data_IF_396509438662
#
_entry.id   IF_396509438662
#
_cell.length_a   1.000
_cell.length_b   1.000
_cell.length_c   1.000
_cell.angle_alpha   90.00
_cell.angle_beta   90.00
_cell.angle_gamma   90.00
#
_symmetry.space_group_name_H-M   'P 1'
#
loop_
_entity.id
_entity.type
_entity.pdbx_description
1 polymer ?
#
# COMPACT_ATOMS: atom_id res chain seq x y z
N UNK A 1 -4.77 -13.97 8.36
CA UNK A 1 -5.23 -14.35 6.95
C UNK A 1 -3.92 -15.37 6.73
N UNK A 2 -4.24 -16.64 5.70
CA UNK A 2 -3.69 -17.10 5.16
C UNK A 2 -3.39 -16.47 2.94
N UNK A 3 -2.58 -16.45 2.95
CA UNK A 3 -2.44 -16.09 1.28
C UNK A 3 -1.75 -16.89 0.77
N UNK A 4 -2.01 -17.21 -0.85
CA UNK A 4 -1.69 -18.02 -1.58
C UNK A 4 -0.81 -18.12 -2.18
N UNK A 5 0.17 -18.53 -3.11
CA UNK A 5 0.89 -18.92 -4.14
C UNK A 5 0.85 -17.55 -5.38
N UNK A 6 1.19 -16.92 -6.27
CA UNK A 6 1.13 -15.91 -7.22
C UNK A 6 -0.32 -14.89 -6.58
N UNK A 7 -0.54 -15.08 -5.47
CA UNK A 7 -1.59 -13.72 -5.14
C UNK A 7 -1.16 -12.21 -4.72
N UNK A 8 -1.63 -11.61 -5.64
CA UNK A 8 -1.19 -10.19 -5.26
C UNK A 8 -1.42 -9.46 -3.67
N UNK A 9 -0.11 -8.83 -3.23
CA UNK A 9 -0.11 -8.74 -1.67
C UNK A 9 -0.01 -7.14 -1.75
N UNK A 10 -0.40 -6.23 -1.06
CA UNK A 10 0.44 -5.17 -0.50
C UNK A 10 0.73 -4.82 0.63
N UNK A 11 2.23 -4.54 1.01
CA UNK A 11 2.94 -4.39 1.94
C UNK A 11 3.50 -3.17 2.28
N UNK A 12 3.27 -2.11 3.51
CA UNK A 12 3.04 -0.74 3.53
C UNK A 12 4.60 -0.24 3.30
N UNK A 13 4.35 0.93 2.66
CA UNK A 13 5.63 1.55 2.41
C UNK A 13 6.65 0.98 1.12
N UNK A 14 6.06 -0.47 0.84
CA UNK A 14 6.68 -1.06 -0.22
C UNK A 14 5.74 -1.26 -1.60
N UNK A 15 4.45 -1.28 -1.17
CA UNK A 15 3.57 -0.98 -2.28
C UNK A 15 3.17 -2.41 -2.58
N UNK A 16 2.94 -2.63 -3.62
CA UNK A 16 1.83 -4.30 -4.02
C UNK A 16 3.09 -4.67 -4.75
N UNK A 17 3.07 -6.42 -4.31
CA UNK A 17 3.76 -7.57 -4.46
C UNK A 17 3.00 -8.50 -4.90
N UNK A 18 3.96 -10.03 -5.05
CA UNK A 18 3.83 -10.68 -5.46
C UNK A 18 4.17 -12.14 -4.71
N UNK A 19 3.11 -12.71 -4.25
CA UNK A 19 3.94 -14.26 -3.53
C UNK A 19 4.20 -15.21 -4.24
N UNK A 20 5.54 -15.02 -4.51
CA UNK A 20 6.23 -16.14 -5.54
C UNK A 20 6.35 -17.32 -4.82
N UNK A 21 6.70 -17.52 -3.18
CA UNK A 21 7.01 -19.37 -2.97
C UNK A 21 6.18 -18.62 -1.43
N UNK A 22 5.88 -20.13 -0.92
CA UNK A 22 5.67 -19.94 0.42
C UNK A 22 6.67 -21.52 1.18
N UNK A 23 7.53 -21.21 1.94
CA UNK A 23 8.50 -21.96 2.35
C UNK A 23 8.28 -22.36 3.60
N UNK A 24 8.48 -23.50 4.27
CA UNK A 24 8.42 -23.96 5.66
C UNK A 24 10.20 -24.03 5.95
N UNK A 25 10.72 -23.34 6.68
CA UNK A 25 12.08 -23.50 7.32
C UNK A 25 11.94 -23.31 9.24
N UNK A 26 13.40 -24.32 8.75
CA UNK A 26 13.97 -24.44 10.84
C UNK A 26 14.26 -23.86 11.26
N UNK A 27 14.17 -22.91 12.00
CA UNK A 27 14.96 -21.66 12.96
C UNK A 27 14.82 -21.97 14.39
N UNK A 28 15.91 -22.10 15.07
CA UNK A 28 15.93 -22.54 16.33
C UNK A 28 15.07 -24.02 16.77
N UNK A 29 15.12 -24.71 15.94
CA UNK A 29 14.77 -25.99 16.24
C UNK A 29 13.04 -26.03 15.87
N UNK A 30 12.84 -24.51 15.59
CA UNK A 30 10.93 -24.91 15.20
C UNK A 30 10.82 -24.96 13.82
N UNK A 31 9.99 -25.38 13.13
CA UNK A 31 9.33 -25.55 11.77
C UNK A 31 8.34 -23.69 11.61
N UNK A 32 8.59 -22.68 10.86
CA UNK A 32 7.99 -21.45 10.74
C UNK A 32 8.00 -21.32 9.11
N UNK A 33 6.59 -21.23 8.70
CA UNK A 33 6.48 -20.74 7.52
C UNK A 33 6.91 -19.29 7.21
N UNK A 34 7.46 -18.92 6.16
CA UNK A 34 7.48 -17.91 5.51
C UNK A 34 6.80 -17.75 4.11
N UNK A 35 6.34 -16.04 4.00
CA UNK A 35 5.85 -15.80 2.39
C UNK A 35 6.99 -15.03 2.34
N UNK A 36 8.00 -15.74 0.69
CA UNK A 36 8.48 -14.58 -0.12
C UNK A 36 7.71 -14.31 -1.27
N UNK A 37 7.97 -12.59 -0.71
CA UNK A 37 6.93 -11.84 -1.76
C UNK A 37 7.78 -10.75 -2.33
N UNK A 38 7.93 -11.28 -3.84
CA UNK A 38 8.47 -10.25 -4.87
C UNK A 38 7.49 -8.85 -5.54
N UNK A 39 8.23 -7.67 -5.49
CA UNK A 39 8.25 -6.50 -5.06
C UNK A 39 8.45 -6.08 -6.73
N UNK A 40 7.49 -5.90 -7.64
CA UNK A 40 8.44 -5.65 -9.35
C UNK A 40 8.66 -4.24 -9.34
N UNK A 41 8.00 -3.13 -8.46
CA UNK A 41 8.24 -1.99 -8.79
C UNK A 41 9.59 -1.77 -8.29
N UNK A 42 10.38 -2.30 -6.96
CA UNK A 42 11.73 -1.72 -6.73
C UNK A 42 13.01 -3.48 -6.85
N UNK A 43 12.21 -4.50 -7.50
CA UNK A 43 13.22 -5.71 -7.89
C UNK A 43 13.59 -6.13 -6.61
N UNK A 44 12.88 -5.94 -5.58
CA UNK A 44 13.22 -6.53 -4.22
C UNK A 44 12.10 -7.62 -3.59
N UNK A 45 13.22 -8.78 -2.94
CA UNK A 45 12.72 -10.03 -2.33
C UNK A 45 12.28 -9.50 -0.47
N UNK A 46 11.36 -10.19 0.33
CA UNK A 46 11.06 -9.72 1.51
C UNK A 46 10.90 -11.44 1.63
N UNK A 47 11.29 -11.97 2.60
CA UNK A 47 10.61 -13.43 3.90
C UNK A 47 10.00 -12.57 4.73
N UNK A 48 8.74 -13.07 4.87
CA UNK A 48 8.04 -12.57 5.96
C UNK A 48 7.45 -13.70 6.42
N UNK A 49 7.57 -13.91 7.98
CA UNK A 49 6.97 -15.22 8.73
C UNK A 49 5.33 -14.75 8.29
N UNK A 50 4.44 -15.85 8.34
CA UNK A 50 3.06 -16.52 8.32
C UNK A 50 2.54 -15.47 9.78
N UNK A 51 2.95 -15.77 10.66
CA UNK A 51 2.65 -15.99 12.06
C UNK A 51 2.44 -14.13 12.17
N UNK A 52 3.30 -13.73 11.47
CA UNK A 52 3.48 -11.77 11.78
C UNK A 52 2.85 -10.84 10.81
N UNK A 53 2.51 -11.46 9.22
CA UNK A 53 1.72 -11.17 8.40
C UNK A 53 0.94 -10.22 8.21
N UNK A 54 -0.09 -10.06 9.80
CA UNK A 54 -1.07 -9.42 9.91
C UNK A 54 -0.22 -8.71 10.59
N UNK A 55 0.65 -8.22 11.65
CA UNK A 55 1.54 -7.46 12.47
C UNK A 55 1.91 -6.84 11.86
N UNK A 56 1.97 -7.18 10.13
CA UNK A 56 3.35 -6.23 9.22
C UNK A 56 1.99 -5.52 8.57
N UNK A 57 0.78 -5.80 8.26
CA UNK A 57 -0.24 -4.75 7.66
C UNK A 57 -0.16 -5.46 6.30
N UNK A 58 0.43 -6.37 6.21
CA UNK A 58 0.23 -7.15 5.02
C UNK A 58 -1.08 -7.77 4.38
N UNK A 59 -1.46 -7.27 3.02
CA UNK A 59 -3.00 -7.24 2.63
C UNK A 59 -3.19 -7.93 1.63
N UNK A 60 -4.24 -8.33 1.06
CA UNK A 60 -4.63 -8.56 -0.38
C UNK A 60 -5.09 -7.45 -0.85
N UNK A 61 -4.79 -7.56 -1.90
CA UNK A 61 -5.11 -6.29 -2.99
C UNK A 61 -6.39 -5.78 -2.82
N UNK A 62 -6.39 -4.62 -2.96
CA UNK A 62 -8.38 -3.83 -2.84
C UNK A 62 -9.24 -4.65 -4.17
N UNK A 63 -10.07 -5.00 -3.76
CA UNK A 63 -11.31 -4.96 -4.88
C UNK A 63 -11.61 -4.00 -6.26
N UNK A 64 -11.60 -3.74 -7.55
CA UNK A 64 -12.25 -2.91 -8.33
C UNK A 64 -12.95 -1.85 -7.66
N UNK A 65 -13.82 -2.34 -6.80
CA UNK A 65 -15.47 -1.35 -6.06
C UNK A 65 -14.96 -0.36 -5.21
N UNK A 66 -13.64 -1.06 -4.12
CA UNK A 66 -13.08 -0.41 -3.39
C UNK A 66 -12.42 1.01 -4.53
N UNK A 67 -11.79 0.34 -5.01
CA UNK A 67 -10.40 1.41 -5.99
C UNK A 67 -11.75 2.48 -6.54
N UNK A 68 -13.49 2.20 -7.13
CA UNK A 68 -14.40 3.43 -7.26
C UNK A 68 -14.14 4.15 -6.23
N UNK A 69 -14.08 3.66 -4.86
CA UNK A 69 -15.03 4.62 -3.51
C UNK A 69 -13.39 5.17 -3.31
N UNK A 70 -12.62 4.83 -3.62
CA UNK A 70 -11.24 5.78 -3.57
C UNK A 70 -11.12 6.82 -4.61
N UNK A 71 -11.70 6.63 -5.83
CA UNK A 71 -11.67 7.62 -6.66
C UNK A 71 -12.87 8.81 -6.56
N UNK A 72 -13.86 8.06 -5.69
CA UNK A 72 -14.85 8.75 -4.99
C UNK A 72 -14.15 10.38 -3.91
N UNK A 73 -13.33 9.35 -3.45
CA UNK A 73 -12.92 10.31 -2.07
C UNK A 73 -12.05 11.13 -2.77
N UNK A 74 -11.55 11.05 -3.65
CA UNK A 74 -10.24 11.91 -4.13
C UNK A 74 -10.94 12.34 -5.16
N UNK A 75 -11.97 12.34 -5.59
CA UNK A 75 -12.64 13.13 -6.47
C UNK A 75 -13.45 14.62 -5.22
N UNK A 76 -13.77 14.05 -4.95
CA UNK A 76 -15.48 15.18 -3.76
C UNK A 76 -14.25 16.20 -3.27
N UNK A 77 -14.63 16.76 -3.76
CA UNK A 77 -13.89 18.64 -2.87
C UNK A 77 -14.15 18.78 -1.47
N UNK A 78 -15.74 18.05 -1.24
CA UNK A 78 -16.49 18.74 -0.66
C UNK A 78 -16.36 18.06 1.26
N UNK A 79 -15.80 17.14 1.32
CA UNK A 79 -15.66 16.39 2.61
C UNK A 79 -14.94 17.25 3.48
N UNK A 80 -14.97 17.61 4.58
CA UNK A 80 -14.80 18.41 5.11
C UNK A 80 -13.40 17.43 6.15
N UNK A 81 -12.36 17.84 5.66
CA UNK A 81 -11.20 17.04 6.25
C UNK A 81 -10.80 17.07 7.69
N UNK A 82 -11.08 16.19 8.45
CA UNK A 82 -10.76 16.78 10.21
C UNK A 82 -9.36 17.22 9.96
N UNK A 83 -9.16 18.29 10.05
CA UNK A 83 -7.46 18.63 10.18
C UNK A 83 -6.70 18.55 11.30
N UNK A 84 -7.29 18.49 12.41
CA UNK A 84 -7.03 18.38 13.38
C UNK A 84 -6.46 16.33 13.53
N UNK A 85 -7.83 15.68 13.81
CA UNK A 85 -7.55 13.76 13.55
C UNK A 85 -6.45 13.67 12.72
N UNK A 86 -6.18 14.34 11.46
CA UNK A 86 -5.12 14.02 10.67
C UNK A 86 -3.71 14.07 11.46
N UNK A 87 -3.83 15.43 11.89
CA UNK A 87 -2.67 15.86 12.43
C UNK A 87 -1.97 15.18 13.60
N UNK A 88 -2.86 14.81 14.28
CA UNK A 88 -2.54 13.76 15.47
C UNK A 88 -2.41 12.38 15.51
N UNK A 89 -3.59 11.81 14.19
CA UNK A 89 -3.42 10.74 14.09
C UNK A 89 -2.34 10.43 12.41
N UNK A 90 -1.63 11.29 12.11
CA UNK A 90 -0.29 10.89 10.96
C UNK A 90 -0.08 9.67 10.97
N UNK A 91 0.59 9.80 12.09
CA UNK A 91 1.75 8.42 12.39
C UNK A 91 0.65 7.05 13.14
N UNK A 92 -0.52 7.36 12.97
CA UNK A 92 -1.11 6.17 13.07
C UNK A 92 -1.93 5.66 11.91
N UNK A 93 -2.42 6.17 10.64
CA UNK A 93 -2.40 6.30 9.03
C UNK A 93 -1.31 5.37 8.92
N UNK A 94 0.07 5.41 9.14
CA UNK A 94 0.30 4.84 8.32
C UNK A 94 0.66 3.09 8.50
N UNK A 95 -0.01 2.87 9.79
CA UNK A 95 0.09 1.84 10.42
C UNK A 95 -1.41 0.74 9.83
N UNK A 96 -2.72 2.04 10.00
CA UNK A 96 -3.51 1.30 9.40
C UNK A 96 -3.61 1.15 8.22
N UNK A 97 -2.92 0.38 7.56
CA UNK A 97 -3.27 -0.74 6.14
C UNK A 97 -4.57 -0.55 5.13
N UNK A 98 -5.09 0.48 5.84
CA UNK A 98 -6.52 0.80 4.76
C UNK A 98 -6.29 1.58 3.51
N UNK A 99 -6.70 1.20 2.36
CA UNK A 99 -6.93 2.12 1.24
C UNK A 99 -7.28 3.35 1.38
N UNK A 100 -8.96 3.57 1.78
CA UNK A 100 -9.43 4.69 2.16
C UNK A 100 -9.32 5.56 3.26
N UNK A 101 -8.56 5.31 4.60
CA UNK A 101 -7.61 6.18 4.91
C UNK A 101 -6.28 6.26 4.14
N UNK A 102 -5.65 5.70 3.31
CA UNK A 102 -4.39 6.40 2.58
C UNK A 102 -5.47 7.24 2.30
N UNK A 103 -5.88 7.27 0.93
CA UNK A 103 -6.60 8.10 0.01
C UNK A 103 -6.83 9.36 0.68
N UNK A 104 -7.87 9.90 2.06
CA UNK A 104 -8.22 10.54 2.72
C UNK A 104 -6.58 11.33 2.71
N UNK A 105 -5.65 10.62 3.64
CA UNK A 105 -4.65 11.16 3.38
C UNK A 105 -3.87 11.66 2.90
N UNK A 106 -3.74 10.83 1.64
CA UNK A 106 -3.36 11.51 0.39
C UNK A 106 -3.53 13.03 -0.12
N UNK A 107 -5.56 13.04 -0.28
CA UNK A 107 -5.96 14.30 -0.44
C UNK A 107 -5.78 15.09 0.53
N UNK A 108 -5.65 15.10 1.83
CA UNK A 108 -5.23 16.19 2.75
C UNK A 108 -4.13 17.26 2.35
N UNK A 109 -3.10 16.16 2.77
CA UNK A 109 -1.41 16.59 2.04
C UNK A 109 -1.21 17.15 0.75
N UNK A 110 -2.25 16.88 -0.50
CA UNK A 110 -2.34 17.28 -1.91
C UNK A 110 -3.25 18.38 -2.02
N UNK A 111 -3.81 19.11 -0.69
CA UNK A 111 -5.02 20.38 -0.48
C UNK A 111 -3.88 20.83 0.13
N UNK A 112 -3.25 20.46 0.76
CA UNK A 112 -1.98 21.30 1.76
C UNK A 112 -0.72 22.00 1.11
N UNK A 113 -0.61 20.75 0.21
CA UNK A 113 0.32 21.37 -0.99
C UNK A 113 0.38 22.48 -1.68
N UNK A 114 -1.28 22.37 -2.26
CA UNK A 114 -1.24 23.64 -3.26
C UNK A 114 -1.57 24.66 -2.75
N UNK A 115 -1.55 25.39 -1.15
CA UNK A 115 -1.81 25.87 -0.61
C UNK A 115 -0.89 26.60 0.07
N UNK A 116 0.38 25.56 0.30
CA UNK A 116 1.24 25.92 0.93
C UNK A 116 2.82 24.91 0.77
N UNK A 117 3.50 25.29 0.94
CA UNK A 117 4.69 24.51 1.01
C UNK A 117 5.09 23.32 2.22
N UNK A 118 5.07 21.86 1.83
CA UNK A 118 5.06 20.90 2.58
C UNK A 118 6.39 20.84 3.02
N UNK A 119 6.52 20.77 4.47
CA UNK A 119 7.79 20.07 5.27
C UNK A 119 8.28 18.71 4.18
N UNK A 120 10.09 18.49 4.50
CA UNK A 120 10.55 17.67 3.32
C UNK A 120 9.49 15.86 3.91
N UNK A 121 9.44 16.24 5.25
CA UNK A 121 8.95 14.76 5.43
C UNK A 121 7.76 14.66 4.91
N UNK A 122 6.88 15.24 5.00
CA UNK A 122 5.20 15.54 4.53
C UNK A 122 4.74 15.51 3.04
N UNK A 123 6.46 15.88 2.38
CA UNK A 123 6.16 15.89 0.81
C UNK A 123 6.63 14.71 0.74
N UNK A 124 7.73 14.25 1.71
CA UNK A 124 8.31 12.54 0.59
C UNK A 124 6.82 11.76 0.91
N UNK A 125 6.31 11.77 2.15
CA UNK A 125 5.05 11.00 2.54
C UNK A 125 4.51 10.70 1.35
N UNK A 126 3.77 12.61 0.71
CA UNK A 126 2.81 12.71 -0.19
C UNK A 126 3.01 11.43 -1.34
N UNK A 127 4.36 11.64 -2.04
CA UNK A 127 5.33 11.18 -3.12
C UNK A 127 5.13 9.49 -2.92
N UNK A 128 4.93 8.74 -1.58
CA UNK A 128 5.13 7.54 -1.04
C UNK A 128 3.54 7.28 -1.57
N UNK A 129 2.58 7.69 -0.76
CA UNK A 129 1.23 7.35 -1.15
C UNK A 129 0.82 7.66 -2.55
N UNK A 130 1.25 8.32 -3.34
CA UNK A 130 0.95 8.39 -4.86
C UNK A 130 1.41 7.09 -5.68
N UNK A 131 2.65 6.62 -5.30
CA UNK A 131 3.35 5.44 -5.65
C UNK A 131 2.34 4.16 -5.59
N UNK A 132 2.77 4.16 -4.29
CA UNK A 132 0.98 3.22 -3.81
C UNK A 132 -0.56 3.43 -4.21
N UNK A 133 -0.66 4.63 -4.45
CA UNK A 133 -1.90 4.22 -4.93
C UNK A 133 -1.98 4.14 -6.33
N UNK A 134 -1.17 4.27 -7.37
CA UNK A 134 -0.91 4.53 -8.69
C UNK A 134 -0.86 3.00 -8.44
N UNK A 135 0.19 2.28 -8.34
CA UNK A 135 0.35 0.82 -8.45
C UNK A 135 -0.72 0.02 -8.08
N UNK A 136 -1.13 0.23 -6.98
CA UNK A 136 -2.65 -0.92 -6.26
C UNK A 136 -3.97 -0.30 -7.38
N UNK A 137 -4.77 0.89 -7.42
CA UNK A 137 -5.32 1.31 -8.61
C UNK A 137 -4.95 0.56 -9.71
N UNK A 138 -4.03 0.40 -10.67
CA UNK A 138 -3.55 0.03 -11.89
C UNK A 138 -3.64 -1.74 -11.89
N UNK A 139 -3.03 -2.02 -10.80
CA UNK A 139 -2.72 -3.53 -10.87
C UNK A 139 -4.49 -3.85 -10.60
N UNK A 140 -5.47 -3.59 -9.73
CA UNK A 140 -6.64 -3.40 -9.18
C UNK A 140 -7.89 -3.52 -10.22
N UNK A 141 -7.81 -2.59 -11.35
CA UNK A 141 -8.11 -2.15 -12.22
C UNK A 141 -7.62 -2.74 -14.00
N UNK A 142 -6.60 -3.75 -13.85
CA UNK A 142 -5.89 -4.52 -14.64
C UNK A 142 -5.78 -3.84 -15.63
N UNK A 143 -5.60 -2.29 -15.74
CA UNK A 143 -5.34 -1.13 -16.25
C UNK A 143 -3.76 -1.22 -16.46
N UNK A 144 -3.05 -1.52 -17.61
CA UNK A 144 -1.41 -1.50 -17.74
C UNK A 144 -1.46 0.45 -17.41
N UNK A 145 -0.78 0.45 -16.52
CA UNK A 145 -0.16 2.49 -16.33
C UNK A 145 1.01 2.23 -16.96
N UNK A 146 0.29 2.78 -18.30
CA UNK A 146 1.66 3.71 -19.25
C UNK A 146 2.12 4.56 -18.86
N UNK A 147 3.15 4.48 -17.94
CA UNK A 147 4.60 5.20 -17.52
C UNK A 147 5.23 4.05 -16.92
N UNK A 148 6.45 3.46 -17.63
CA UNK A 148 7.24 2.79 -17.70
C UNK A 148 7.43 2.21 -16.58
N UNK A 149 7.43 1.05 -16.35
CA UNK A 149 8.24 -0.41 -16.68
C UNK A 149 7.63 -1.60 -16.94
N UNK A 150 7.15 -2.04 -18.36
CA UNK A 150 6.92 -3.08 -18.75
C UNK A 150 7.99 -4.12 -17.96
N UNK A 151 7.21 -5.50 -16.95
CA UNK A 151 7.58 -6.96 -17.91
C UNK A 151 6.31 -7.02 -18.11
N UNK A 152 6.31 -7.75 -19.46
CA UNK A 152 5.21 -8.81 -20.15
C UNK A 152 5.18 -10.21 -18.87
N UNK A 153 4.03 -10.31 -18.41
CA UNK A 153 3.53 -11.66 -17.75
C UNK A 153 4.34 -12.91 -18.14
#
# INVERSE_FOLDING_TARGET
MAFVLDQAVVYPMQGVGKIKNIQNKEFNGEFIDYYEIYFPFNEMTFMVPVSRADDLGIRALVSKEKVEEVFNIIKDFEEQIDQKKIKDGSHDFYKQSDILSTAKLYKFLYTKSMQKELPFYEKRILNDFELILQHEISLALQISCKNSISPEF
#
